data_IF_519735782051
#
_entry.id   IF_519735782051
#
_cell.length_a   1.000
_cell.length_b   1.000
_cell.length_c   1.000
_cell.angle_alpha   90.00
_cell.angle_beta   90.00
_cell.angle_gamma   90.00
#
_symmetry.space_group_name_H-M   'P 1'
#
loop_
_entity.id
_entity.type
_entity.pdbx_description
1 polymer ?
#
# COMPACT_ATOMS: atom_id res chain seq x y z
N UNK A 1 -14.09 4.28 -28.02
CA UNK A 1 -13.42 5.55 -27.45
C UNK A 1 -11.65 5.58 -27.58
N UNK A 2 -11.37 6.66 -28.06
CA UNK A 2 -10.03 6.84 -28.15
C UNK A 2 -9.18 8.23 -26.69
N UNK A 3 -8.19 6.92 -26.08
CA UNK A 3 -8.06 7.88 -24.71
C UNK A 3 -6.51 8.23 -25.02
N UNK A 4 -6.00 9.02 -24.34
CA UNK A 4 -4.57 9.54 -24.25
C UNK A 4 -4.54 9.46 -22.82
N UNK A 5 -3.41 8.81 -23.15
CA UNK A 5 -2.62 9.11 -21.73
C UNK A 5 -1.32 9.91 -21.35
N UNK A 6 -0.89 10.60 -20.92
CA UNK A 6 -0.12 12.01 -20.36
C UNK A 6 1.33 11.26 -20.37
N UNK A 7 2.21 11.31 -20.65
CA UNK A 7 3.46 10.68 -20.19
C UNK A 7 3.83 11.20 -18.75
N UNK A 8 4.15 9.94 -18.00
CA UNK A 8 4.82 10.74 -16.48
C UNK A 8 5.13 9.58 -15.31
N UNK A 9 4.86 8.77 -14.32
CA UNK A 9 4.96 8.04 -13.56
C UNK A 9 4.14 6.97 -13.76
N UNK A 10 2.84 7.14 -13.81
CA UNK A 10 1.91 5.75 -13.30
C UNK A 10 1.51 5.44 -15.35
N UNK A 11 2.13 6.08 -16.55
CA UNK A 11 1.84 6.08 -17.57
C UNK A 11 1.18 4.86 -17.66
N UNK A 12 2.13 3.89 -17.72
CA UNK A 12 2.40 2.01 -17.94
C UNK A 12 1.04 1.66 -17.55
N UNK A 13 1.28 1.98 -15.97
CA UNK A 13 0.03 1.10 -15.13
C UNK A 13 -1.58 1.53 -15.94
N UNK A 14 -1.50 2.78 -15.92
CA UNK A 14 -2.76 3.12 -16.47
C UNK A 14 -2.76 2.32 -18.30
N UNK A 15 -2.22 2.31 -18.60
CA UNK A 15 -1.74 1.81 -20.12
C UNK A 15 -2.67 0.42 -19.94
N UNK A 16 -1.76 -0.08 -19.28
CA UNK A 16 -1.95 -1.63 -19.31
C UNK A 16 -3.36 -2.17 -18.03
N UNK A 17 -3.96 -1.15 -17.44
CA UNK A 17 -5.42 -1.11 -16.85
C UNK A 17 -6.55 -0.67 -18.49
N UNK A 18 -5.76 -0.21 -18.83
CA UNK A 18 -6.73 0.63 -19.93
C UNK A 18 -7.06 -0.45 -21.31
N UNK A 19 -5.88 -1.60 -21.38
CA UNK A 19 -5.29 -2.21 -22.85
C UNK A 19 -6.22 -3.53 -22.25
N UNK A 20 -6.64 -3.69 -20.74
CA UNK A 20 -7.60 -4.94 -20.47
C UNK A 20 -9.05 -4.82 -20.93
N UNK A 21 -9.32 -3.66 -21.54
CA UNK A 21 -10.73 -3.37 -21.16
C UNK A 21 -11.27 -3.62 -23.22
N UNK A 22 -12.26 -4.16 -23.25
CA UNK A 22 -12.87 -4.19 -24.44
C UNK A 22 -13.39 -2.93 -24.78
N UNK A 23 -13.12 -2.35 -25.99
CA UNK A 23 -13.69 -0.87 -26.77
C UNK A 23 -12.91 0.31 -26.77
N UNK A 24 -12.08 -0.13 -26.01
CA UNK A 24 -10.76 1.15 -25.24
C UNK A 24 -9.58 1.15 -26.18
N UNK A 25 -9.72 2.00 -27.13
CA UNK A 25 -8.71 2.49 -28.42
C UNK A 25 -7.75 3.11 -27.09
N UNK A 26 -6.18 3.02 -26.77
CA UNK A 26 -5.51 4.23 -25.71
C UNK A 26 -4.03 4.14 -26.52
N UNK A 27 -3.44 5.22 -25.96
CA UNK A 27 -1.90 5.52 -26.14
C UNK A 27 -1.26 6.55 -25.31
N UNK A 28 -0.31 6.12 -24.97
CA UNK A 28 0.44 7.29 -24.07
C UNK A 28 0.97 8.29 -25.27
N UNK A 29 0.42 9.70 -24.88
CA UNK A 29 0.88 10.35 -26.03
C UNK A 29 2.11 11.68 -25.66
N UNK A 30 2.88 11.71 -26.37
CA UNK A 30 3.77 13.57 -26.42
C UNK A 30 2.76 14.48 -26.24
N UNK A 31 3.57 15.31 -25.35
CA UNK A 31 2.64 16.25 -24.78
C UNK A 31 2.82 17.38 -25.97
N UNK A 32 3.11 17.16 -27.33
CA UNK A 32 2.77 18.03 -28.57
C UNK A 32 1.93 17.25 -29.53
N UNK A 33 0.90 16.27 -28.99
CA UNK A 33 -0.10 15.74 -30.23
C UNK A 33 -1.25 16.84 -30.15
N UNK A 34 -1.71 16.93 -31.19
CA UNK A 34 -2.84 17.39 -32.07
C UNK A 34 -4.59 17.38 -31.07
N UNK A 35 -4.74 18.82 -30.74
CA UNK A 35 -6.23 18.54 -29.26
C UNK A 35 -7.22 17.96 -30.17
N UNK A 36 -7.10 17.37 -30.98
CA UNK A 36 -8.77 17.01 -31.57
C UNK A 36 -8.49 15.12 -31.81
N UNK A 37 -7.72 14.45 -31.01
CA UNK A 37 -7.60 13.08 -32.00
C UNK A 37 -8.03 11.98 -30.09
N UNK A 38 -8.31 12.74 -29.58
CA UNK A 38 -8.53 12.06 -28.10
C UNK A 38 -9.93 12.77 -27.89
N UNK A 39 -11.32 11.18 -27.56
CA UNK A 39 -12.43 11.29 -26.77
C UNK A 39 -12.13 12.19 -25.05
N UNK A 40 -10.99 11.94 -24.28
CA UNK A 40 -10.50 12.10 -22.98
C UNK A 40 -8.60 11.91 -23.29
N UNK A 41 -8.27 12.59 -22.16
CA UNK A 41 -6.84 11.80 -21.48
C UNK A 41 -6.81 12.16 -20.24
N UNK A 42 -5.95 10.73 -20.05
CA UNK A 42 -5.88 10.67 -18.85
C UNK A 42 -4.48 11.49 -18.08
N UNK A 43 -4.25 11.78 -16.97
CA UNK A 43 -3.34 12.41 -16.61
C UNK A 43 -2.94 12.19 -14.81
N UNK A 44 -1.75 12.37 -14.56
CA UNK A 44 -1.70 12.25 -12.97
C UNK A 44 -0.86 13.48 -12.53
N UNK A 45 -1.70 14.15 -11.64
CA UNK A 45 -0.95 15.48 -11.07
C UNK A 45 -0.60 16.31 -12.05
N UNK A 46 0.22 17.13 -12.01
CA UNK A 46 0.51 18.37 -12.73
C UNK A 46 1.34 17.85 -14.33
N UNK A 47 0.83 16.27 -14.28
CA UNK A 47 1.51 15.98 -15.83
C UNK A 47 0.97 16.77 -17.20
N UNK A 48 1.60 17.23 -18.11
CA UNK A 48 1.42 17.74 -19.24
C UNK A 48 0.61 16.91 -19.75
N UNK A 49 -0.71 18.13 -20.42
CA UNK A 49 -1.49 17.47 -21.42
C UNK A 49 -1.73 18.15 -22.43
N UNK A 50 -2.00 17.42 -24.12
CA UNK A 50 -2.61 18.62 -25.00
C UNK A 50 -3.68 19.71 -24.65
N UNK A 51 -3.65 20.71 -25.65
CA UNK A 51 -4.70 21.75 -24.55
C UNK A 51 -6.31 21.24 -25.18
N UNK A 52 -7.17 22.28 -25.09
CA UNK A 52 -8.47 21.72 -25.65
C UNK A 52 -8.93 19.89 -25.60
N UNK A 53 -8.75 19.40 -25.17
CA UNK A 53 -9.41 17.43 -24.92
C UNK A 53 -9.87 17.94 -23.29
N UNK A 54 -10.83 16.99 -23.22
CA UNK A 54 -11.23 16.73 -21.97
C UNK A 54 -9.89 16.10 -21.19
N UNK A 55 -10.10 16.73 -20.32
CA UNK A 55 -8.48 16.01 -19.48
C UNK A 55 -9.39 15.81 -17.94
N UNK A 56 -9.06 14.52 -17.44
CA UNK A 56 -9.66 13.92 -16.61
C UNK A 56 -8.29 13.13 -15.08
N UNK A 57 -8.13 13.61 -14.48
CA UNK A 57 -6.38 14.01 -13.50
C UNK A 57 -6.78 12.87 -12.14
N UNK A 58 -5.87 11.90 -11.87
CA UNK A 58 -5.44 11.08 -11.06
C UNK A 58 -4.66 11.79 -9.92
N UNK A 59 -5.12 12.72 -9.06
CA UNK A 59 -4.56 13.48 -8.12
C UNK A 59 -4.22 12.70 -6.48
N UNK A 60 -2.34 12.44 -6.78
CA UNK A 60 -1.83 11.76 -5.58
C UNK A 60 -1.66 12.98 -4.36
N UNK A 61 -1.08 14.37 -4.38
CA UNK A 61 -0.75 15.04 -3.63
C UNK A 61 -1.29 16.00 -3.78
N UNK A 62 -1.61 16.75 -2.30
CA UNK A 62 -2.27 18.28 -1.65
C UNK A 62 -2.15 19.37 -2.89
N UNK A 63 -0.55 19.51 -3.41
CA UNK A 63 -0.66 20.75 -3.72
C UNK A 63 -0.24 20.38 -5.39
N UNK A 64 -0.96 19.91 -6.51
CA UNK A 64 -1.07 19.91 -7.30
C UNK A 64 -1.27 21.58 -7.84
N UNK A 65 -0.97 21.88 -9.08
CA UNK A 65 -1.10 23.20 -9.63
C UNK A 65 -2.57 23.28 -10.72
N UNK A 66 -2.62 22.30 -11.30
CA UNK A 66 -3.71 22.15 -12.22
C UNK A 66 -5.07 22.12 -11.35
N UNK A 67 -6.53 22.51 -12.23
CA UNK A 67 -7.56 22.68 -11.68
C UNK A 67 -8.66 21.48 -11.71
N UNK A 68 -8.04 20.64 -12.96
CA UNK A 68 -9.06 18.80 -12.63
C UNK A 68 -8.44 17.99 -11.95
N UNK A 69 -9.28 17.83 -10.85
CA UNK A 69 -9.04 16.93 -9.87
C UNK A 69 -10.16 15.89 -9.74
N UNK A 70 -10.42 15.09 -10.64
CA UNK A 70 -11.38 14.24 -10.88
C UNK A 70 -11.78 12.61 -9.95
N UNK A 71 -10.24 12.43 -9.98
CA UNK A 71 -9.96 11.27 -9.04
C UNK A 71 -8.92 11.56 -8.18
N UNK A 72 -9.14 11.26 -6.70
CA UNK A 72 -7.85 11.40 -5.65
C UNK A 72 -7.74 10.40 -5.26
N UNK A 73 -6.32 10.13 -5.07
CA UNK A 73 -5.55 8.70 -4.03
C UNK A 73 -5.62 8.68 -3.01
N UNK A 74 -6.82 9.60 -2.64
CA UNK A 74 -6.29 9.39 -0.87
C UNK A 74 -7.98 10.28 -0.15
N UNK A 75 -8.72 10.12 0.61
CA UNK A 75 -9.80 10.77 1.58
C UNK A 75 -9.50 11.98 1.66
N UNK A 76 -8.57 12.28 2.41
CA UNK A 76 -7.93 13.77 3.02
C UNK A 76 -7.82 14.40 1.71
N UNK A 77 -7.50 14.19 0.92
CA UNK A 77 -7.73 15.66 -0.56
C UNK A 77 -9.16 16.07 -1.34
N UNK A 78 -10.01 15.23 -0.78
CA UNK A 78 -11.56 15.48 -0.72
C UNK A 78 -11.72 16.44 -0.17
N UNK A 79 -11.81 17.07 0.66
CA UNK A 79 -12.10 18.70 0.71
C UNK A 79 -11.05 19.25 0.22
N UNK A 80 -10.48 19.36 -0.51
CA UNK A 80 -9.39 20.65 -1.36
C UNK A 80 -9.76 20.21 -2.72
N UNK A 81 -10.14 18.69 -2.84
CA UNK A 81 -11.17 18.80 -4.45
C UNK A 81 -12.30 19.43 -4.53
N UNK A 82 -13.21 19.04 -3.65
CA UNK A 82 -14.48 20.40 -3.54
C UNK A 82 -14.35 21.70 -3.35
N UNK A 83 -13.19 22.17 -2.57
CA UNK A 83 -12.66 23.52 -2.46
C UNK A 83 -12.65 23.87 -4.03
N UNK A 84 -11.64 23.31 -5.08
CA UNK A 84 -11.28 23.68 -6.13
C UNK A 84 -12.54 23.77 -7.35
N UNK A 85 -13.45 23.10 -6.62
CA UNK A 85 -15.19 22.98 -7.48
C UNK A 85 -15.61 21.65 -7.59
N UNK A 86 -14.85 20.43 -7.85
CA UNK A 86 -15.45 19.96 -8.14
C UNK A 86 -16.46 19.16 -7.68
N UNK A 87 -17.68 18.96 -8.43
CA UNK A 87 -18.76 18.55 -7.52
C UNK A 87 -18.79 17.47 -6.94
N UNK A 88 -18.66 16.48 -7.66
CA UNK A 88 -18.72 14.85 -7.01
C UNK A 88 -17.07 14.70 -6.82
N UNK A 89 -16.20 14.75 -5.90
CA UNK A 89 -14.49 14.31 -6.23
C UNK A 89 -15.17 12.73 -5.35
N UNK A 90 -14.42 11.76 -6.19
CA UNK A 90 -13.82 10.15 -6.13
C UNK A 90 -12.64 9.70 -5.44
N UNK A 91 -12.51 9.11 -4.03
CA UNK A 91 -11.52 8.70 -3.79
C UNK A 91 -11.16 7.56 -4.07
N UNK A 92 -9.73 7.05 -5.18
CA UNK A 92 -9.93 5.58 -5.18
C UNK A 92 -8.22 5.24 -4.42
N UNK A 93 -8.47 4.56 -3.61
CA UNK A 93 -6.96 4.77 -2.90
C UNK A 93 -5.98 4.18 -4.05
N UNK A 94 -4.61 4.54 -3.23
CA UNK A 94 -3.47 4.41 -4.23
C UNK A 94 -2.81 3.12 -4.66
N UNK A 95 -3.26 3.01 -5.97
CA UNK A 95 -2.17 0.98 -6.10
C UNK A 95 -0.57 1.29 -5.56
N UNK A 96 -0.08 -0.06 -5.30
CA UNK A 96 0.96 0.33 -5.05
C UNK A 96 1.53 -1.40 -5.60
N UNK A 97 2.64 -1.76 -5.80
CA UNK A 97 3.72 -3.21 -6.07
C UNK A 97 3.30 -3.69 -5.03
N UNK A 98 3.02 -5.03 -5.19
CA UNK A 98 3.35 -5.76 -4.40
C UNK A 98 3.93 -7.45 -4.40
N UNK A 99 5.19 -6.70 -4.34
CA UNK A 99 6.54 -7.48 -4.11
C UNK A 99 5.83 -9.40 -3.43
N UNK A 100 6.62 -10.50 -4.11
CA UNK A 100 6.60 -11.59 -3.35
C UNK A 100 7.62 -11.24 -2.09
N UNK A 101 6.63 -11.58 -1.11
CA UNK A 101 7.16 -11.73 0.36
C UNK A 101 7.76 -12.66 1.05
N UNK A 102 9.00 -13.08 0.80
CA UNK A 102 9.42 -14.16 1.38
C UNK A 102 10.62 -13.88 2.63
N UNK A 103 10.36 -13.16 3.19
CA UNK A 103 11.88 -12.38 4.40
C UNK A 103 10.77 -12.05 5.53
N UNK A 104 11.44 -13.00 6.81
CA UNK A 104 11.14 -12.95 7.85
C UNK A 104 11.01 -11.44 8.47
N UNK A 105 10.42 -11.47 8.90
CA UNK A 105 10.05 -9.58 9.96
C UNK A 105 11.23 -9.16 10.44
N UNK A 106 11.48 -7.94 10.25
CA UNK A 106 12.68 -7.37 10.68
C UNK A 106 12.84 -6.01 11.59
N UNK A 107 13.37 -5.76 12.30
CA UNK A 107 13.33 -5.09 13.62
C UNK A 107 13.75 -3.29 12.93
N UNK A 108 14.62 -3.51 11.92
CA UNK A 108 15.03 -2.26 11.43
C UNK A 108 14.41 -1.17 11.37
N UNK A 109 14.66 0.50 11.45
CA UNK A 109 13.92 1.63 11.56
C UNK A 109 13.85 2.30 10.23
N UNK A 110 13.17 2.89 9.43
CA UNK A 110 13.26 3.89 8.58
C UNK A 110 12.58 5.01 9.06
N UNK A 111 13.11 5.88 9.18
CA UNK A 111 12.33 7.14 9.25
C UNK A 111 12.00 8.54 8.10
N UNK A 112 10.62 7.77 7.60
CA UNK A 112 10.68 9.33 6.66
C UNK A 112 10.99 10.92 6.54
N UNK A 113 11.18 10.95 5.62
CA UNK A 113 11.77 12.83 5.40
C UNK A 113 10.68 13.65 5.60
N UNK A 114 10.81 14.52 6.98
CA UNK A 114 9.85 14.81 7.75
C UNK A 114 10.94 15.83 8.26
N UNK A 115 10.17 17.43 8.93
CA UNK A 115 10.62 18.56 9.78
C UNK A 115 10.79 18.01 10.91
N UNK A 116 10.69 16.49 11.47
CA UNK A 116 11.07 16.14 12.94
C UNK A 116 11.89 14.82 12.47
N UNK A 117 12.34 14.34 11.59
CA UNK A 117 12.91 13.27 10.92
C UNK A 117 14.36 13.55 11.60
N UNK A 118 15.50 14.44 12.35
CA UNK A 118 16.42 14.16 12.71
C UNK A 118 16.18 14.28 14.36
N UNK A 119 14.67 14.71 15.40
CA UNK A 119 15.17 14.35 16.22
C UNK A 119 14.27 13.36 16.62
N UNK A 120 13.55 12.86 15.74
CA UNK A 120 13.36 11.23 15.50
C UNK A 120 14.39 10.08 15.82
N UNK A 121 14.91 10.59 14.51
CA UNK A 121 16.71 9.42 14.48
C UNK A 121 17.10 9.70 15.34
N UNK A 122 17.41 10.49 16.55
CA UNK A 122 18.29 10.65 17.36
C UNK A 122 17.84 10.27 18.63
N UNK A 123 16.18 10.02 18.95
CA UNK A 123 15.69 9.73 19.54
C UNK A 123 15.70 8.14 19.70
N UNK A 124 15.45 7.85 18.61
CA UNK A 124 15.47 6.23 18.48
C UNK A 124 16.79 5.72 18.41
N UNK A 125 17.66 6.38 17.92
CA UNK A 125 19.39 5.79 18.41
C UNK A 125 19.73 6.02 19.78
N UNK A 126 19.48 6.92 20.47
CA UNK A 126 19.82 6.91 22.22
C UNK A 126 18.51 6.03 23.06
N UNK A 127 17.50 5.28 22.12
CA UNK A 127 16.87 4.50 23.18
C UNK A 127 17.82 2.77 22.39
N UNK A 128 18.41 2.93 21.63
CA UNK A 128 19.21 1.80 21.03
C UNK A 128 18.90 0.98 19.66
N UNK A 129 18.03 1.70 19.05
CA UNK A 129 17.36 1.14 18.54
C UNK A 129 18.31 1.40 16.85
N UNK A 130 18.13 0.28 15.92
CA UNK A 130 19.47 0.26 14.73
C UNK A 130 18.28 1.37 13.51
N UNK A 131 18.49 2.26 13.38
CA UNK A 131 17.98 3.68 12.71
C UNK A 131 19.03 3.36 11.03
N UNK A 132 18.27 2.80 9.91
CA UNK A 132 18.67 3.19 8.10
C UNK A 132 18.17 4.52 7.91
N UNK A 133 19.11 4.55 7.11
CA UNK A 133 19.18 5.99 6.12
C UNK A 133 17.93 6.11 5.02
N UNK A 134 18.03 4.75 4.42
CA UNK A 134 17.84 4.32 2.74
C UNK A 134 16.65 3.02 3.39
N UNK A 135 15.64 2.72 2.52
CA UNK A 135 14.59 1.56 2.39
C UNK A 135 15.27 0.11 1.94
N UNK A 136 15.89 -0.07 2.63
CA UNK A 136 16.93 -1.88 2.62
C UNK A 136 16.20 -3.45 3.08
N UNK A 137 16.92 -4.06 2.60
CA UNK A 137 16.14 -5.40 3.35
C UNK A 137 16.28 -5.48 4.59
N UNK A 138 16.79 -4.72 5.77
CA UNK A 138 17.02 -5.01 6.88
C UNK A 138 15.78 -4.12 7.57
N UNK A 139 15.21 -3.17 6.77
CA UNK A 139 14.14 -2.08 7.30
C UNK A 139 12.58 -3.34 7.81
N UNK A 140 12.26 -3.44 8.70
CA UNK A 140 10.68 -3.81 8.46
C UNK A 140 9.54 -2.71 9.57
N UNK A 141 10.22 -1.46 9.78
CA UNK A 141 9.21 -0.64 10.51
C UNK A 141 9.55 0.61 9.88
N UNK A 142 8.66 1.70 9.65
CA UNK A 142 8.70 2.67 8.64
C UNK A 142 7.87 3.93 10.01
N UNK A 143 8.62 4.52 9.99
CA UNK A 143 7.75 5.92 10.76
C UNK A 143 8.20 7.30 10.46
N UNK A 144 6.41 7.06 10.16
CA UNK A 144 6.41 8.94 9.45
C UNK A 144 6.13 10.23 10.25
N UNK A 145 6.96 10.58 10.83
CA UNK A 145 7.35 11.58 12.35
C UNK A 145 6.40 13.04 11.40
N UNK A 146 5.72 12.96 10.54
CA UNK A 146 5.25 14.47 9.98
C UNK A 146 4.32 14.57 10.78
N UNK A 147 4.39 16.36 11.39
CA UNK A 147 3.34 16.75 12.24
C UNK A 147 2.30 17.28 11.18
N UNK A 148 2.52 17.34 9.79
CA UNK A 148 1.77 17.99 8.96
C UNK A 148 1.46 16.68 7.77
N UNK A 149 0.36 16.85 6.85
CA UNK A 149 -0.25 15.67 6.03
C UNK A 149 1.03 15.36 5.07
N UNK A 150 1.70 14.27 4.97
CA UNK A 150 2.85 13.34 4.34
C UNK A 150 2.35 12.59 2.47
N UNK A 151 3.31 12.03 2.48
CA UNK A 151 2.64 11.57 1.31
C UNK A 151 2.14 10.34 1.93
N UNK A 152 0.93 9.50 0.98
CA UNK A 152 0.71 8.51 1.07
C UNK A 152 1.11 7.21 0.71
N UNK A 153 2.06 7.73 -0.65
CA UNK A 153 2.73 6.77 -1.44
C UNK A 153 3.75 5.84 -0.98
N UNK A 154 4.88 6.18 0.03
CA UNK A 154 5.55 5.61 1.09
C UNK A 154 5.27 4.65 2.30
N UNK A 155 4.30 5.41 2.39
CA UNK A 155 3.14 4.41 3.95
C UNK A 155 2.26 3.09 3.08
N UNK A 156 2.23 3.14 1.70
CA UNK A 156 1.28 2.29 1.63
C UNK A 156 2.44 1.29 0.48
N UNK A 157 3.38 2.00 0.18
CA UNK A 157 4.59 1.10 -0.66
C UNK A 157 4.85 -0.17 0.19
N UNK A 158 5.40 0.66 1.70
CA UNK A 158 5.84 -0.11 3.01
C UNK A 158 4.85 -0.92 3.01
N UNK A 159 3.39 -0.68 3.60
CA UNK A 159 2.33 -1.26 4.01
C UNK A 159 2.45 -2.73 2.99
N UNK A 160 2.88 -2.87 1.71
CA UNK A 160 2.93 -3.36 0.74
C UNK A 160 4.28 -4.26 0.93
N UNK A 161 4.93 -3.83 1.63
CA UNK A 161 6.37 -4.52 1.74
C UNK A 161 5.95 -5.72 3.27
N UNK A 162 4.88 -5.73 4.00
CA UNK A 162 4.76 -6.02 5.19
C UNK A 162 5.47 -5.24 6.72
N UNK A 163 5.77 -4.19 5.84
CA UNK A 163 6.49 -3.36 6.98
C UNK A 163 5.19 -2.82 8.01
N UNK A 164 5.78 -2.38 9.55
CA UNK A 164 4.77 -1.98 10.09
C UNK A 164 5.21 -0.47 10.17
N UNK A 165 4.00 0.18 9.48
CA UNK A 165 3.85 1.97 10.54
C UNK A 165 3.78 2.29 10.71
N UNK A 166 4.14 3.06 11.77
CA UNK A 166 3.84 4.05 12.64
C UNK A 166 3.72 5.64 12.54
N UNK A 167 2.74 6.38 12.26
CA UNK A 167 3.08 7.79 12.01
C UNK A 167 2.24 8.34 13.15
N UNK A 168 2.10 9.68 12.98
CA UNK A 168 1.12 10.50 14.15
C UNK A 168 -0.01 10.57 13.73
N UNK A 169 -0.95 11.07 14.18
CA UNK A 169 -2.43 11.24 14.39
C UNK A 169 -2.88 12.16 13.60
N UNK A 170 -1.87 13.44 13.47
CA UNK A 170 -2.14 14.59 13.14
C UNK A 170 -2.18 14.74 11.51
N UNK A 171 -1.65 13.23 10.82
CA UNK A 171 -0.92 13.41 9.40
C UNK A 171 -1.77 12.42 8.83
N UNK A 172 -2.75 13.37 8.21
CA UNK A 172 -3.81 13.21 7.34
C UNK A 172 -3.78 12.15 6.23
N UNK A 173 -2.63 12.00 5.58
CA UNK A 173 -2.20 10.99 4.39
C UNK A 173 -1.55 9.35 5.22
N UNK A 174 -1.50 9.42 6.54
CA UNK A 174 -1.18 8.47 7.58
C UNK A 174 -2.71 7.91 8.24
N UNK A 175 -3.58 8.67 8.50
CA UNK A 175 -4.61 8.83 8.90
C UNK A 175 -5.88 7.86 7.84
N UNK A 176 -5.74 7.88 6.70
CA UNK A 176 -6.56 7.32 5.70
C UNK A 176 -6.01 6.19 5.41
N UNK A 177 -4.76 5.67 6.06
CA UNK A 177 -4.55 4.33 5.47
C UNK A 177 -4.24 3.49 6.53
N UNK A 178 -4.04 4.35 7.48
CA UNK A 178 -3.46 3.50 9.40
C UNK A 178 -4.82 3.25 10.34
N UNK A 179 -4.96 2.04 10.22
CA UNK A 179 -6.12 2.11 11.33
C UNK A 179 -5.38 1.60 12.75
N UNK A 180 -5.09 2.34 13.50
CA UNK A 180 -4.49 2.29 15.13
C UNK A 180 -4.75 0.50 15.09
N UNK A 181 -3.73 -0.36 16.09
CA UNK A 181 -3.35 -1.48 16.57
C UNK A 181 -3.63 -2.18 15.35
N UNK A 182 -4.72 -1.80 14.54
CA UNK A 182 -4.62 -3.38 13.52
C UNK A 182 -4.06 -3.36 12.39
N UNK A 183 -3.23 -2.40 11.65
CA UNK A 183 -2.43 -2.45 10.51
C UNK A 183 -1.53 -1.77 10.51
N UNK A 184 -1.10 -0.89 11.87
CA UNK A 184 0.06 0.03 11.81
C UNK A 184 -0.12 0.47 13.09
N UNK A 185 0.30 1.61 13.61
CA UNK A 185 0.57 2.48 14.48
C UNK A 185 0.12 4.15 14.14
N UNK A 186 -0.99 4.67 15.02
CA UNK A 186 -1.25 6.39 14.72
C UNK A 186 -1.01 6.68 16.49
N UNK A 187 -0.14 7.38 16.29
CA UNK A 187 0.34 8.09 17.73
C UNK A 187 0.11 9.85 18.01
N UNK A 188 0.21 10.07 19.11
CA UNK A 188 -0.52 11.73 19.34
C UNK A 188 0.78 12.49 18.94
N UNK A 189 1.93 11.98 19.58
CA UNK A 189 3.39 12.70 19.78
C UNK A 189 4.09 11.94 19.16
N UNK A 190 5.72 12.61 19.35
CA UNK A 190 6.84 11.83 19.00
C UNK A 190 7.63 11.07 20.02
N UNK A 191 6.93 11.14 21.50
CA UNK A 191 7.40 10.70 22.49
C UNK A 191 6.65 8.71 22.16
N UNK A 192 5.70 9.40 22.16
CA UNK A 192 4.49 7.79 21.74
C UNK A 192 4.81 7.29 20.74
N UNK A 193 5.57 7.94 19.65
CA UNK A 193 6.01 7.31 18.42
C UNK A 193 7.40 6.39 18.91
N UNK A 194 8.28 6.52 19.41
CA UNK A 194 9.61 5.99 20.64
C UNK A 194 9.38 5.07 21.14
N UNK A 195 8.18 4.81 22.36
CA UNK A 195 7.61 3.83 22.79
C UNK A 195 7.13 2.64 22.48
N UNK A 196 6.42 3.52 20.88
CA UNK A 196 5.27 2.41 20.37
C UNK A 196 6.52 1.81 18.84
N UNK A 197 7.45 2.07 18.59
CA UNK A 197 8.50 1.56 17.74
C UNK A 197 9.45 0.31 18.34
N UNK A 198 9.70 0.75 20.30
CA UNK A 198 10.34 -0.07 21.24
C UNK A 198 10.17 -1.18 21.19
N UNK A 199 8.35 -0.80 21.27
CA UNK A 199 7.19 -2.30 21.21
C UNK A 199 7.60 -3.47 20.05
N UNK A 200 7.11 -2.69 19.22
CA UNK A 200 7.30 -3.60 17.87
C UNK A 200 8.84 -3.61 17.47
N UNK A 201 10.15 -3.12 17.79
CA UNK A 201 11.08 -3.73 18.02
C UNK A 201 11.33 -5.21 18.64
N UNK A 202 11.04 -5.20 20.01
CA UNK A 202 10.21 -6.59 20.91
C UNK A 202 10.11 -7.45 20.49
N UNK A 203 8.90 -7.27 20.17
CA UNK A 203 7.86 -8.11 19.96
C UNK A 203 7.77 -8.69 18.53
N UNK A 204 8.20 -9.64 17.95
CA UNK A 204 8.17 -10.39 16.40
C UNK A 204 7.32 -11.00 16.19
N UNK A 205 6.32 -11.46 17.20
CA UNK A 205 5.31 -12.00 16.64
C UNK A 205 4.23 -10.74 16.23
N UNK A 206 3.83 -9.78 17.06
CA UNK A 206 3.35 -7.67 16.79
C UNK A 206 3.64 -7.52 15.67
N UNK A 207 4.78 -7.49 15.52
CA UNK A 207 5.53 -7.36 14.57
C UNK A 207 5.14 -7.67 12.74
N UNK A 208 5.39 -9.35 13.10
CA UNK A 208 4.88 -9.95 11.56
C UNK A 208 2.91 -10.07 11.62
N UNK A 209 2.47 -9.82 12.61
CA UNK A 209 0.85 -9.72 12.69
C UNK A 209 0.65 -8.36 12.21
N UNK A 210 1.36 -7.05 12.16
CA UNK A 210 1.11 -5.95 12.30
C UNK A 210 1.25 -5.53 10.55
N UNK A 211 2.77 -6.32 10.29
CA UNK A 211 3.28 -6.65 8.95
C UNK A 211 2.43 -7.05 7.69
N UNK A 212 1.69 -8.05 8.17
CA UNK A 212 0.78 -9.09 7.62
C UNK A 212 -0.89 -8.33 7.32
N UNK A 213 -1.00 -7.34 8.14
CA UNK A 213 -2.09 -6.84 8.45
C UNK A 213 -2.43 -5.61 7.21
N UNK A 214 -1.01 -4.74 7.47
CA UNK A 214 -0.33 -4.00 6.45
C UNK A 214 -0.92 -4.25 5.15
N UNK A 215 0.38 -5.35 4.68
CA UNK A 215 -0.36 -5.79 3.22
C UNK A 215 -1.74 -6.12 2.87
N UNK A 216 -2.42 -6.67 3.50
CA UNK A 216 -3.86 -7.05 3.08
C UNK A 216 -4.33 -5.60 2.85
N UNK A 217 -4.55 -4.73 4.05
CA UNK A 217 -4.79 -3.38 4.24
C UNK A 217 -5.12 -2.37 2.60
N UNK A 218 -3.97 -2.70 2.13
CA UNK A 218 -3.70 -1.87 0.86
C UNK A 218 -3.63 -3.24 -0.14
N UNK A 219 -3.71 -4.58 -0.46
CA UNK A 219 -4.19 -4.87 -1.48
C UNK A 219 -5.11 -5.06 -2.30
N UNK A 220 -6.30 -4.23 -1.55
CA UNK A 220 -7.64 -3.78 -2.61
C UNK A 220 -7.55 -2.96 -3.65
N UNK A 221 -6.39 -2.23 -3.13
CA UNK A 221 -5.90 -1.20 -3.98
C UNK A 221 -5.67 -1.47 -5.92
N UNK A 222 -6.19 -0.85 -7.07
CA UNK A 222 -5.11 -1.40 -8.29
C UNK A 222 -6.03 -0.58 -9.46
N UNK A 223 -4.98 -0.50 -10.16
CA UNK A 223 -5.11 0.55 -11.50
C UNK A 223 -6.64 0.61 -12.24
N UNK A 224 -7.15 -0.85 -12.02
CA UNK A 224 -7.97 -1.08 -13.10
C UNK A 224 -9.51 -0.67 -11.98
N UNK A 225 -9.37 -0.29 -11.11
CA UNK A 225 -10.23 0.78 -10.09
C UNK A 225 -10.45 1.98 -10.67
N UNK A 226 -9.02 2.48 -10.58
CA UNK A 226 -8.41 3.86 -10.65
C UNK A 226 -9.18 4.46 -12.11
N UNK A 227 -9.05 3.30 -13.39
CA UNK A 227 -9.00 3.85 -14.43
C UNK A 227 -10.95 3.99 -14.80
N UNK A 228 -11.33 2.98 -13.48
CA UNK A 228 -12.91 2.71 -14.05
C UNK A 228 -13.74 4.36 -13.38
N UNK A 229 -12.53 4.68 -12.48
CA UNK A 229 -13.17 5.57 -11.45
C UNK A 229 -12.96 7.22 -12.70
N UNK A 230 -12.06 7.03 -13.33
CA UNK A 230 -11.45 8.32 -14.11
C UNK A 230 -12.29 8.17 -15.33
N UNK A 231 -12.80 7.16 -16.02
CA UNK A 231 -13.84 7.32 -16.84
C UNK A 231 -15.62 6.92 -16.49
N UNK A 232 -15.49 7.26 -15.22
CA UNK A 232 -17.00 7.42 -15.23
C UNK A 232 -17.55 8.46 -15.50
N UNK A 233 -18.55 8.82 -15.87
CA UNK A 233 -19.74 9.71 -15.95
C UNK A 233 -20.93 10.08 -14.74
N UNK A 234 -20.51 11.45 -14.08
CA UNK A 234 -22.17 11.45 -12.87
C UNK A 234 -21.68 10.15 -12.05
N UNK A 235 -20.83 9.67 -11.58
CA UNK A 235 -21.07 8.45 -10.12
C UNK A 235 -20.53 9.57 -9.02
N UNK A 236 -21.49 9.70 -8.05
CA UNK A 236 -21.43 10.05 -6.71
C UNK A 236 -20.70 9.20 -5.79
N UNK A 237 -20.00 9.66 -5.07
CA UNK A 237 -19.52 9.17 -3.40
C UNK A 237 -18.34 8.26 -3.58
N UNK A 238 -17.91 8.13 -2.53
CA UNK A 238 -17.18 7.69 -1.95
C UNK A 238 -16.61 6.07 -2.19
N UNK A 239 -15.90 5.41 -3.24
CA UNK A 239 -16.01 3.92 -2.83
C UNK A 239 -15.58 3.50 -1.51
N UNK A 240 -16.52 2.38 -0.80
CA UNK A 240 -16.38 1.86 0.41
C UNK A 240 -15.34 1.30 0.13
N UNK A 241 -14.01 1.68 0.83
CA UNK A 241 -12.76 0.80 1.14
C UNK A 241 -13.46 -0.15 1.47
N UNK A 242 -13.20 -1.48 1.30
CA UNK A 242 -13.59 -3.16 1.71
C UNK A 242 -13.56 -3.20 3.38
N UNK A 243 -14.67 -2.96 3.56
CA UNK A 243 -14.94 -3.42 5.40
C UNK A 243 -13.98 -4.72 5.13
N UNK A 244 -12.75 -5.04 5.99
CA UNK A 244 -12.39 -6.21 5.75
C UNK A 244 -12.73 -6.56 7.40
N UNK A 245 -13.58 -8.24 7.22
CA UNK A 245 -14.58 -8.41 8.44
C UNK A 245 -13.86 -8.04 9.85
N UNK A 246 -15.47 -8.16 10.52
CA UNK A 246 -15.41 -7.92 11.79
C UNK A 246 -14.72 -8.59 12.57
N UNK A 247 -14.14 -9.29 12.65
CA UNK A 247 -12.82 -10.54 13.47
C UNK A 247 -11.78 -9.46 13.99
N UNK A 248 -11.40 -9.37 14.99
CA UNK A 248 -10.30 -9.05 15.53
C UNK A 248 -9.36 -8.83 14.96
N UNK A 249 -8.25 -8.71 14.43
CA UNK A 249 -6.78 -8.37 13.84
C UNK A 249 -5.90 -9.81 14.28
N UNK A 250 -5.66 -10.00 15.67
CA UNK A 250 -5.23 -11.13 16.11
C UNK A 250 -5.64 -12.56 15.71
N UNK A 251 -7.38 -12.37 15.99
CA UNK A 251 -7.90 -13.48 15.75
C UNK A 251 -7.37 -13.84 13.92
N UNK A 252 -8.15 -12.71 13.19
CA UNK A 252 -7.66 -13.48 11.66
C UNK A 252 -6.43 -13.79 11.24
N UNK A 253 -5.34 -13.24 11.75
CA UNK A 253 -3.87 -13.68 11.80
C UNK A 253 -3.55 -14.80 12.17
N UNK A 254 -3.90 -15.34 13.22
CA UNK A 254 -3.96 -16.52 14.21
C UNK A 254 -4.67 -17.59 12.66
N UNK A 255 -6.16 -17.30 12.42
CA UNK A 255 -6.86 -18.42 12.07
C UNK A 255 -6.12 -18.49 10.64
N UNK A 256 -5.32 -17.84 10.11
CA UNK A 256 -4.85 -17.82 8.57
C UNK A 256 -3.71 -18.64 8.92
N UNK A 257 -3.29 -19.28 9.75
CA UNK A 257 -1.40 -19.33 10.35
C UNK A 257 -0.97 -18.54 9.96
N UNK A 258 -0.80 -16.94 10.76
CA UNK A 258 -0.32 -16.04 10.18
C UNK A 258 1.39 -16.00 10.80
N UNK A 259 1.95 -16.97 10.75
CA UNK A 259 3.03 -17.49 10.87
C UNK A 259 3.49 -18.17 9.19
N UNK A 260 3.04 -18.51 8.54
CA UNK A 260 3.57 -19.36 7.44
C UNK A 260 4.13 -19.02 6.66
N UNK A 261 4.96 -17.95 6.56
CA UNK A 261 6.20 -17.49 6.18
C UNK A 261 7.11 -18.23 7.19
N UNK A 262 7.10 -18.22 7.57
CA UNK A 262 8.13 -18.66 9.34
C UNK A 262 7.91 -20.61 8.52
N UNK A 263 6.93 -20.96 8.34
CA UNK A 263 6.90 -22.24 7.90
C UNK A 263 7.50 -22.66 6.12
N UNK A 264 7.29 -21.64 5.61
CA UNK A 264 7.83 -21.66 3.95
C UNK A 264 9.56 -21.99 3.97
N UNK A 265 9.92 -22.22 4.86
CA UNK A 265 11.57 -22.58 5.24
C UNK A 265 11.69 -23.98 5.68
N UNK A 266 10.38 -24.22 6.66
CA UNK A 266 10.13 -25.82 7.51
C UNK A 266 10.39 -27.02 6.53
N UNK A 267 10.84 -27.74 6.98
CA UNK A 267 11.17 -29.51 6.17
C UNK A 267 9.93 -29.79 6.41
N UNK A 268 9.06 -30.72 5.18
CA UNK A 268 8.04 -31.33 5.35
C UNK A 268 8.47 -32.46 5.93
N UNK A 269 7.84 -33.07 6.94
CA UNK A 269 8.07 -34.57 7.28
C UNK A 269 7.22 -35.21 6.76
N UNK A 270 7.65 -36.73 6.39
CA UNK A 270 7.46 -37.69 5.61
C UNK A 270 5.87 -38.32 6.92
N UNK A 271 6.38 -38.50 8.25
CA UNK A 271 5.01 -38.00 9.03
C UNK A 271 4.01 -37.04 9.06
N UNK A 272 4.12 -36.16 8.23
CA UNK A 272 2.62 -35.30 8.46
C UNK A 272 2.68 -34.35 8.83
N UNK A 273 3.86 -33.48 9.26
CA UNK A 273 4.24 -32.47 9.88
C UNK A 273 5.23 -31.65 9.51
N UNK A 274 5.13 -30.47 9.36
CA UNK A 274 5.94 -29.10 9.33
C UNK A 274 6.81 -29.21 11.13
N UNK A 275 8.16 -29.10 10.31
CA UNK A 275 9.09 -28.76 11.71
C UNK A 275 9.98 -27.59 11.17
N UNK A 276 10.05 -26.52 12.59
CA UNK A 276 10.92 -25.56 12.57
C UNK A 276 11.04 -24.95 13.90
N UNK A 277 12.59 -25.67 13.85
CA UNK A 277 13.35 -25.17 15.13
C UNK A 277 12.95 -26.35 16.37
N UNK A 278 12.47 -25.93 17.79
CA UNK A 278 11.72 -26.58 18.59
C UNK A 278 10.22 -27.18 18.46
N UNK A 279 9.17 -26.17 16.99
CA UNK A 279 7.90 -26.28 16.83
C UNK A 279 7.58 -27.14 15.72
N UNK A 280 6.44 -27.62 16.39
CA UNK A 280 5.75 -28.73 15.51
C UNK A 280 4.16 -28.72 15.42
N UNK A 281 4.06 -28.21 13.41
CA UNK A 281 2.58 -27.78 13.18
C UNK A 281 2.27 -29.23 12.15
N UNK A 282 1.28 -29.86 13.20
CA UNK A 282 0.49 -31.30 12.52
C UNK A 282 -0.33 -30.32 11.64
N UNK A 283 0.10 -31.35 10.08
CA UNK A 283 -0.87 -31.12 9.53
C UNK A 283 -1.78 -32.17 8.85
N UNK A 284 -2.07 -33.19 9.57
CA UNK A 284 -2.76 -34.19 9.11
C UNK A 284 -4.42 -34.26 9.24
N UNK A 285 -4.70 -32.94 9.65
CA UNK A 285 -6.01 -32.43 9.80
C UNK A 285 -6.55 -32.10 8.00
N UNK A 286 -5.38 -31.07 7.58
CA UNK A 286 -5.73 -30.50 5.75
C UNK A 286 -6.60 -31.97 5.16
N UNK A 287 -7.51 -31.32 4.44
CA UNK A 287 -7.98 -32.46 3.41
C UNK A 287 -7.17 -32.72 1.98
N UNK A 288 -7.75 -33.25 1.60
CA UNK A 288 -6.52 -34.47 0.44
C UNK A 288 -6.23 -33.02 -0.57
N UNK A 289 -7.35 -32.20 -1.23
CA UNK A 289 -6.81 -31.15 -2.28
C UNK A 289 -5.53 -30.43 -1.34
N UNK A 290 -5.20 -30.15 -0.06
CA UNK A 290 -4.80 -28.93 0.68
C UNK A 290 -3.03 -29.70 0.62
N UNK A 291 -3.11 -30.82 0.58
CA UNK A 291 -2.24 -32.25 0.50
C UNK A 291 -1.42 -32.26 -0.44
N UNK A 292 -2.48 -32.75 -1.43
CA UNK A 292 -1.67 -32.37 -2.99
C UNK A 292 -1.29 -31.33 -3.22
N UNK A 293 -1.79 -30.32 -3.12
CA UNK A 293 -1.22 -28.72 -3.43
C UNK A 293 0.22 -28.29 -2.01
N UNK A 294 0.10 -28.83 -1.37
CA UNK A 294 1.66 -28.87 -0.66
C UNK A 294 2.54 -30.03 -0.85
N UNK A 295 2.37 -31.41 -1.36
CA UNK A 295 3.41 -32.21 -1.76
C UNK A 295 4.06 -31.91 -3.21
N UNK A 296 3.23 -30.93 -3.96
CA UNK A 296 4.02 -30.53 -5.50
C UNK A 296 4.20 -29.05 -5.24
N UNK A 297 4.38 -28.38 -3.93
CA UNK A 297 5.09 -27.68 -3.58
C UNK A 297 6.63 -27.67 -2.96
N UNK A 298 6.68 -28.65 -2.23
CA UNK A 298 8.08 -29.42 -1.62
C UNK A 298 8.37 -30.38 -2.16
N UNK A 299 8.13 -30.57 -3.35
CA UNK A 299 8.77 -32.03 -4.37
C UNK A 299 10.32 -30.79 -4.78
N UNK A 300 11.30 -31.93 -4.69
CA UNK A 300 12.76 -31.24 -4.82
C UNK A 300 12.50 -31.11 -6.31
N UNK A 301 12.49 -30.14 -6.97
CA UNK A 301 12.40 -30.07 -8.32
C UNK A 301 13.74 -30.36 -9.03
N UNK A 302 13.99 -32.06 -9.23
CA UNK A 302 14.71 -32.42 -9.72
C UNK A 302 14.25 -33.55 -10.50
N UNK A 303 14.40 -32.78 -11.56
CA UNK A 303 14.54 -33.67 -12.81
C UNK A 303 14.24 -33.16 -14.23
#
# INVERSE_FOLDING_TARGET
>A
MRIGIAPGTYCSEIFTALSRRTNVDAEIISGESATSQYDIVLAVDDEPVPPGNDVRRYVTQATPEVSEWTVVAARHLLPIAVERGVATPIAVPMPVEFPSSDLPSRSGVLVLQSESQHQVIAKLQSAGIEVFLQDDHRVGIIVDAATSTSRVEPLRQAMAKEKVVTALSTNAAATDTIRHDTNGYLVNDLDEIISSVQQVVEDESERSRLGFEARRSVASANWSRVVRALLLEGRVGMPQLETFSHLPAITRWQQRLGHASQWSSSRYNEHGYFELEDQRLQIGQLGELRQWALSNVTAPRDQ
#
